data_IF_342994641753
#
_entry.id   IF_342994641753
#
_cell.length_a   1.000
_cell.length_b   1.000
_cell.length_c   1.000
_cell.angle_alpha   90.00
_cell.angle_beta   90.00
_cell.angle_gamma   90.00
#
_symmetry.space_group_name_H-M   'P 1'
#
loop_
_entity.id
_entity.type
_entity.pdbx_description
1 polymer ?
#
# COMPACT_ATOMS: atom_id res chain seq x y z
N UNK A 1 -11.69 6.78 16.08
CA UNK A 1 -11.04 6.09 17.20
C UNK A 1 -9.09 5.61 16.78
N UNK A 2 -8.56 5.04 17.69
CA UNK A 2 -7.26 5.17 18.13
C UNK A 2 -7.19 4.06 16.67
N UNK A 3 -6.55 3.98 15.71
CA UNK A 3 -6.13 2.71 14.62
C UNK A 3 -4.79 2.39 15.48
N UNK A 4 -5.12 1.14 15.38
CA UNK A 4 -4.16 -0.23 15.80
C UNK A 4 -3.83 -1.07 14.66
N UNK A 5 -2.61 -0.98 14.09
CA UNK A 5 -2.41 -1.66 12.93
C UNK A 5 -1.74 -3.61 13.17
N UNK A 6 -2.11 -4.19 12.45
CA UNK A 6 -1.31 -5.46 12.61
C UNK A 6 -0.83 -5.39 11.17
N UNK A 7 0.45 -5.80 10.73
CA UNK A 7 1.19 -6.10 9.28
C UNK A 7 0.69 -7.55 9.54
N UNK A 8 0.63 -7.99 8.46
CA UNK A 8 0.00 -9.80 8.20
C UNK A 8 0.78 -10.57 6.81
N UNK A 9 2.01 -10.98 7.04
CA UNK A 9 2.84 -11.40 5.62
C UNK A 9 2.39 -12.18 5.09
N UNK A 10 2.19 -11.78 3.88
CA UNK A 10 1.29 -12.77 3.00
C UNK A 10 2.23 -12.98 1.58
N UNK A 11 2.63 -14.19 1.74
CA UNK A 11 4.09 -14.09 0.23
C UNK A 11 3.79 -15.24 -0.80
N UNK A 12 2.10 -16.06 -0.68
CA UNK A 12 1.84 -16.67 -1.48
C UNK A 12 0.33 -16.99 -1.37
N UNK A 13 -0.76 -17.08 -1.75
CA UNK A 13 -1.71 -17.58 -2.38
C UNK A 13 -2.36 -17.91 -0.53
N UNK A 14 -1.66 -19.15 -0.13
CA UNK A 14 -2.04 -20.31 0.92
C UNK A 14 -1.76 -19.32 2.26
N UNK A 15 -0.65 -18.28 2.56
CA UNK A 15 -0.58 -17.33 3.40
C UNK A 15 -1.66 -16.52 3.78
N UNK A 16 -3.23 -16.28 3.23
CA UNK A 16 -4.02 -15.69 3.46
C UNK A 16 -4.37 -16.37 4.30
N UNK A 17 -5.02 -18.00 4.21
CA UNK A 17 -5.37 -18.76 5.29
C UNK A 17 -5.02 -18.95 6.43
N UNK A 18 -3.93 -17.94 7.18
CA UNK A 18 -2.89 -18.00 8.27
C UNK A 18 -3.94 -16.37 8.86
N UNK A 19 -5.10 -15.90 8.43
CA UNK A 19 -5.65 -14.65 8.73
C UNK A 19 -6.11 -14.84 10.57
N UNK A 20 -6.90 -15.82 10.66
CA UNK A 20 -7.37 -16.07 12.04
C UNK A 20 -6.39 -16.56 12.70
N UNK A 21 -5.58 -17.10 12.68
CA UNK A 21 -4.11 -17.49 13.48
C UNK A 21 -3.67 -16.06 13.97
N UNK A 22 -3.38 -15.84 13.00
CA UNK A 22 -2.72 -14.33 13.69
C UNK A 22 -3.51 -12.91 13.90
N UNK A 23 -4.60 -13.12 13.71
CA UNK A 23 -5.64 -12.25 14.48
C UNK A 23 -5.59 -12.48 15.91
N UNK A 24 -5.93 -14.07 16.14
CA UNK A 24 -6.23 -14.49 17.66
C UNK A 24 -4.89 -13.96 18.24
N UNK A 25 -3.58 -14.18 17.91
CA UNK A 25 -2.46 -13.32 18.51
C UNK A 25 -2.15 -12.22 18.23
N UNK A 26 -2.64 -11.08 18.23
CA UNK A 26 -2.37 -9.57 18.05
C UNK A 26 -3.61 -9.34 18.84
N UNK A 27 -3.59 -8.64 19.71
CA UNK A 27 -4.76 -8.25 20.62
C UNK A 27 -4.67 -6.34 20.50
N UNK A 28 -5.69 -6.59 20.48
CA UNK A 28 -6.29 -5.20 20.34
C UNK A 28 -5.91 -4.12 18.80
N UNK A 29 -5.88 -5.20 18.14
CA UNK A 29 -5.59 -4.80 16.57
C UNK A 29 -6.96 -4.46 16.27
N UNK A 30 -7.10 -3.57 15.29
CA UNK A 30 -8.62 -3.02 14.83
C UNK A 30 -8.36 -2.78 13.47
N UNK A 31 -6.76 -2.89 12.43
CA UNK A 31 -6.77 -2.80 11.09
C UNK A 31 -5.53 -3.96 10.68
N UNK A 32 -6.08 -4.98 9.88
CA UNK A 32 -4.31 -5.93 9.55
C UNK A 32 -4.26 -5.35 7.77
N UNK A 33 -3.09 -5.26 7.93
CA UNK A 33 -2.44 -4.94 6.67
C UNK A 33 -1.56 -5.69 6.03
N UNK A 34 -2.42 -6.89 5.09
CA UNK A 34 -1.92 -7.98 4.38
C UNK A 34 -1.17 -7.31 3.43
N UNK A 35 0.32 -8.36 3.03
CA UNK A 35 1.33 -7.74 1.78
C UNK A 35 0.50 -8.24 0.39
N UNK A 36 -0.42 -7.44 -0.28
CA UNK A 36 -0.99 -8.23 -1.05
C UNK A 36 -0.32 -7.75 -2.77
N UNK A 37 0.16 -6.42 -2.35
CA UNK A 37 0.39 -5.85 -3.63
C UNK A 37 1.95 -5.60 -3.84
N UNK A 38 2.65 -6.04 -4.78
CA UNK A 38 3.85 -5.79 -4.97
C UNK A 38 4.32 -5.46 -6.45
N UNK A 39 4.72 -3.84 -6.63
CA UNK A 39 4.96 -3.30 -8.23
C UNK A 39 6.18 -3.91 -8.52
N UNK A 40 6.21 -4.26 -10.05
CA UNK A 40 7.34 -5.13 -10.10
C UNK A 40 8.22 -5.03 -11.04
N UNK A 41 7.83 -3.65 -11.71
CA UNK A 41 7.68 -2.99 -13.17
C UNK A 41 7.97 -1.94 -12.94
N UNK A 42 8.43 -0.92 -14.09
CA UNK A 42 8.48 0.28 -13.98
C UNK A 42 7.23 1.09 -15.06
N UNK A 43 6.61 -0.10 -15.46
CA UNK A 43 5.09 0.35 -16.22
C UNK A 43 3.92 0.49 -15.11
N UNK A 44 4.43 0.02 -13.63
CA UNK A 44 2.96 -0.15 -13.23
C UNK A 44 2.34 -1.59 -13.07
N UNK A 45 3.20 -2.43 -13.61
CA UNK A 45 2.81 -3.95 -13.37
C UNK A 45 2.73 -4.56 -12.34
N UNK A 46 1.90 -5.07 -11.25
CA UNK A 46 1.99 -5.78 -10.01
C UNK A 46 1.51 -7.15 -9.92
N UNK A 47 2.18 -7.53 -8.56
CA UNK A 47 1.60 -8.84 -8.34
C UNK A 47 0.43 -8.71 -7.34
N UNK A 48 -0.27 -9.83 -7.18
CA UNK A 48 -1.55 -9.78 -6.11
C UNK A 48 -1.77 -10.71 -5.57
N UNK A 49 -2.06 -10.91 -4.59
CA UNK A 49 -1.99 -11.91 -3.44
C UNK A 49 -3.73 -11.82 -2.79
N UNK A 50 -4.50 -10.72 -3.42
CA UNK A 50 -5.91 -10.28 -2.89
C UNK A 50 -6.82 -11.65 -2.38
N UNK A 51 -7.34 -11.34 -1.71
CA UNK A 51 -8.73 -12.52 -1.61
C UNK A 51 -10.25 -11.78 -0.73
N UNK A 52 -10.90 -12.24 -1.55
CA UNK A 52 -12.57 -11.57 -0.94
C UNK A 52 -12.63 -12.51 0.31
N UNK A 53 -12.63 -13.55 0.23
CA UNK A 53 -12.57 -14.59 1.54
C UNK A 53 -12.19 -13.93 2.86
N UNK A 54 -10.65 -13.73 2.42
CA UNK A 54 -9.72 -13.00 3.75
C UNK A 54 -10.94 -11.77 3.92
N UNK A 55 -11.28 -10.77 3.01
CA UNK A 55 -11.43 -9.81 3.34
C UNK A 55 -12.92 -9.74 4.50
N UNK A 56 -14.05 -11.00 3.49
CA UNK A 56 -14.79 -10.69 4.44
C UNK A 56 -14.76 -11.66 5.97
N UNK A 57 -13.72 -12.68 5.84
CA UNK A 57 -13.52 -13.20 7.58
C UNK A 57 -12.83 -12.16 8.22
N UNK A 58 -12.03 -11.17 7.81
CA UNK A 58 -11.19 -10.06 8.61
C UNK A 58 -12.80 -9.26 8.77
N UNK A 59 -13.42 -8.32 8.46
CA UNK A 59 -14.71 -7.53 8.40
C UNK A 59 -15.69 -8.58 9.62
N UNK A 60 -16.10 -10.04 9.39
CA UNK A 60 -16.54 -10.84 10.47
C UNK A 60 -16.15 -10.77 11.65
N UNK A 61 -14.17 -10.73 11.45
CA UNK A 61 -13.81 -10.48 13.12
C UNK A 61 -13.89 -8.78 13.17
N UNK A 62 -14.49 -8.14 12.94
CA UNK A 62 -14.62 -6.32 13.20
C UNK A 62 -12.83 -6.10 12.71
N UNK A 63 -12.66 -6.31 12.03
CA UNK A 63 -10.92 -5.69 11.64
C UNK A 63 -11.51 -5.08 10.16
N UNK A 64 -10.78 -3.97 10.17
CA UNK A 64 -10.63 -3.44 8.80
C UNK A 64 -9.29 -3.50 7.82
N UNK A 65 -9.43 -3.93 6.67
CA UNK A 65 -8.26 -4.07 5.83
C UNK A 65 -7.62 -3.24 5.16
N UNK A 66 -6.93 -2.76 5.06
CA UNK A 66 -5.50 -2.08 4.43
C UNK A 66 -4.33 -2.43 3.72
N UNK A 67 -5.11 -3.09 2.23
CA UNK A 67 -4.18 -3.86 1.60
C UNK A 67 -2.74 -2.70 1.22
N UNK A 68 -1.46 -3.70 1.18
CA UNK A 68 -0.54 -3.09 1.14
C UNK A 68 -0.13 -3.15 -0.08
N UNK A 69 0.48 -1.86 -0.81
CA UNK A 69 1.39 -1.90 -1.98
C UNK A 69 3.07 -1.35 -1.29
N UNK A 70 3.77 -2.10 -2.30
CA UNK A 70 5.47 -2.75 -2.24
C UNK A 70 5.62 -2.08 -2.91
N UNK A 71 7.14 -2.02 -3.17
CA UNK A 71 7.87 -1.80 -4.67
C UNK A 71 9.22 -2.91 -4.43
N UNK A 72 9.88 -3.37 -3.41
CA UNK A 72 10.87 -4.18 -3.09
C UNK A 72 10.93 -5.49 -2.06
N UNK A 73 9.46 -6.51 -2.30
CA UNK A 73 9.45 -8.05 -1.69
C UNK A 73 9.84 -8.69 -2.65
N UNK A 74 10.43 -8.81 -3.97
CA UNK A 74 10.79 -9.83 -4.52
C UNK A 74 11.75 -9.90 -5.47
N UNK A 75 12.43 -10.72 -5.99
CA UNK A 75 13.78 -10.36 -6.33
C UNK A 75 13.29 -9.78 -7.64
N UNK A 76 12.48 -9.98 -8.33
CA UNK A 76 11.77 -10.01 -9.31
C UNK A 76 11.57 -8.31 -9.71
N UNK A 77 11.00 -7.63 -8.61
CA UNK A 77 10.57 -5.84 -8.52
C UNK A 77 12.21 -5.72 -8.51
N UNK A 78 12.75 -5.77 -7.13
CA UNK A 78 14.34 -5.38 -7.22
C UNK A 78 15.35 -5.15 -8.59
N UNK A 79 14.90 -6.05 -9.35
CA UNK A 79 15.67 -6.46 -10.38
C UNK A 79 15.22 -5.48 -11.99
N UNK A 80 13.76 -4.97 -11.74
CA UNK A 80 13.20 -4.94 -12.68
C UNK A 80 12.64 -3.57 -12.60
N UNK A 81 12.70 -3.42 -11.28
CA UNK A 81 11.85 -1.71 -10.89
C UNK A 81 12.73 -0.78 -10.98
N UNK A 82 12.76 0.20 -11.69
CA UNK A 82 12.89 1.60 -11.32
C UNK A 82 11.69 2.88 -10.95
N UNK A 83 11.97 3.13 -9.49
CA UNK A 83 11.09 4.01 -8.86
C UNK A 83 10.47 5.27 -9.36
N UNK A 84 12.07 5.47 -9.51
CA UNK A 84 11.41 6.87 -10.37
C UNK A 84 11.31 6.72 -11.60
N UNK A 85 11.43 5.86 -12.61
CA UNK A 85 10.89 5.79 -14.11
C UNK A 85 9.13 5.67 -13.39
N UNK A 86 9.01 5.02 -12.61
CA UNK A 86 7.23 4.47 -12.70
C UNK A 86 6.62 6.01 -11.65
N UNK A 87 7.54 6.24 -10.99
CA UNK A 87 6.24 8.27 -10.58
C UNK A 87 6.36 9.27 -10.98
N UNK A 88 7.45 9.06 -11.60
CA UNK A 88 7.86 10.61 -12.85
C UNK A 88 6.81 10.55 -14.09
N UNK A 89 6.32 9.48 -14.16
CA UNK A 89 5.23 9.13 -15.08
C UNK A 89 3.72 9.42 -15.04
N UNK A 90 3.16 10.51 -15.48
CA UNK A 90 1.65 10.94 -14.95
C UNK A 90 0.73 9.67 -15.88
N UNK A 91 1.31 9.76 -16.64
CA UNK A 91 0.38 8.04 -17.22
C UNK A 91 -0.08 6.71 -17.23
N UNK A 92 1.48 6.56 -16.61
CA UNK A 92 1.32 5.41 -15.65
C UNK A 92 1.40 5.81 -14.07
N UNK A 93 1.44 7.34 -13.38
CA UNK A 93 0.61 6.93 -12.28
C UNK A 93 -0.70 6.33 -11.85
N UNK A 94 -1.34 7.11 -12.82
CA UNK A 94 -2.80 7.50 -12.92
C UNK A 94 -3.41 5.75 -13.58
N UNK A 95 -2.67 5.05 -13.95
CA UNK A 95 -3.06 3.35 -15.04
C UNK A 95 -2.67 2.99 -13.56
N UNK A 96 -1.74 2.70 -13.11
CA UNK A 96 -1.29 2.20 -11.69
C UNK A 96 -2.90 2.69 -10.54
N UNK A 97 -3.08 3.56 -10.22
CA UNK A 97 -4.24 4.33 -9.19
C UNK A 97 -5.21 3.61 -9.61
N UNK A 98 -5.22 3.78 -10.85
CA UNK A 98 -6.93 3.06 -11.63
C UNK A 98 -7.06 1.76 -11.36
N UNK A 99 -6.13 0.95 -11.30
CA UNK A 99 -5.95 -0.64 -11.70
C UNK A 99 -6.10 -1.16 -10.08
N UNK A 100 -5.39 -0.11 -9.04
CA UNK A 100 -5.36 -0.74 -7.47
C UNK A 100 -7.43 -0.08 -6.76
N UNK A 101 -7.78 0.98 -7.85
CA UNK A 101 -9.11 1.19 -6.94
C UNK A 101 -9.77 0.19 -7.97
N UNK A 102 -9.93 -0.78 -8.70
CA UNK A 102 -10.67 -1.83 -9.21
C UNK A 102 -10.31 -2.81 -8.17
N UNK A 103 -8.91 -2.98 -8.13
CA UNK A 103 -8.92 -4.21 -6.80
C UNK A 103 -9.73 -3.99 -5.61
N UNK A 104 -9.83 -3.00 -5.27
CA UNK A 104 -10.29 -2.03 -3.97
C UNK A 104 -11.96 -2.48 -4.01
N UNK A 105 -12.64 -2.16 -5.16
CA UNK A 105 -14.10 -2.47 -5.93
C UNK A 105 -14.62 -4.18 -5.78
N UNK A 106 -13.32 -4.93 -6.32
CA UNK A 106 -13.23 -6.31 -6.59
C UNK A 106 -13.48 -7.05 -5.10
N UNK A 107 -12.41 -6.66 -4.26
CA UNK A 107 -12.36 -7.64 -3.19
C UNK A 107 -12.67 -7.03 -2.18
N UNK A 108 -13.57 -5.52 -1.96
CA UNK A 108 -14.33 -4.81 -0.96
C UNK A 108 -13.26 -4.78 0.17
N UNK A 109 -11.95 -4.92 0.47
CA UNK A 109 -11.21 -3.97 1.69
C UNK A 109 -10.83 -2.58 1.47
N UNK A 110 -10.79 -1.86 3.18
CA UNK A 110 -11.55 -0.98 3.30
C UNK A 110 -10.36 0.19 3.17
N UNK A 111 -9.14 0.31 2.80
CA UNK A 111 -7.94 1.10 2.32
C UNK A 111 -6.55 0.98 1.80
N UNK A 112 -5.98 1.30 2.08
CA UNK A 112 -4.48 1.24 1.17
C UNK A 112 -3.14 1.48 1.92
N UNK A 113 -2.10 0.65 2.43
CA UNK A 113 -1.03 0.86 2.95
C UNK A 113 -0.12 0.86 1.71
N UNK A 114 0.59 2.33 1.72
CA UNK A 114 1.73 2.21 0.73
C UNK A 114 3.03 1.91 1.97
N UNK A 115 4.18 1.38 0.80
CA UNK A 115 5.23 0.83 1.66
C UNK A 115 6.40 0.72 0.52
N UNK A 116 6.43 2.05 -0.04
CA UNK A 116 7.52 1.97 -1.26
C UNK A 116 8.77 2.55 -0.22
N UNK A 117 10.05 1.10 -0.20
CA UNK A 117 11.36 1.39 0.20
C UNK A 117 12.56 1.83 -0.74
N UNK A 118 13.32 2.14 -0.33
CA UNK A 118 14.42 2.17 -0.87
C UNK A 118 14.76 3.22 -1.85
N UNK A 119 13.62 4.16 -1.53
CA UNK A 119 13.97 5.22 -2.76
C UNK A 119 14.74 6.72 -2.91
N UNK A 120 15.82 6.68 -3.91
CA UNK A 120 17.01 8.01 -3.87
C UNK A 120 15.82 8.98 -3.48
N UNK A 121 16.67 10.04 -3.12
CA UNK A 121 16.19 11.34 -2.89
C UNK A 121 15.66 12.45 -4.38
N UNK A 122 15.85 11.85 -5.35
CA UNK A 122 15.32 12.46 -6.62
C UNK A 122 13.83 11.67 -7.05
N UNK A 123 13.64 10.76 -6.70
CA UNK A 123 12.35 10.15 -6.51
C UNK A 123 11.20 10.66 -5.88
N UNK A 124 11.65 11.26 -5.17
CA UNK A 124 11.00 11.64 -3.39
C UNK A 124 10.08 12.44 -3.90
N UNK A 125 10.13 13.79 -4.68
CA UNK A 125 8.82 14.59 -5.19
C UNK A 125 7.79 14.14 -6.43
N UNK A 126 8.40 12.53 -6.62
CA UNK A 126 7.26 12.33 -7.65
C UNK A 126 6.66 11.16 -6.96
N UNK A 127 7.11 10.29 -5.85
CA UNK A 127 6.54 9.53 -4.56
C UNK A 127 5.16 10.42 -4.01
N UNK A 128 5.40 12.07 -3.91
CA UNK A 128 4.47 12.80 -3.08
C UNK A 128 3.76 13.08 -4.24
N UNK A 129 3.86 13.46 -5.02
CA UNK A 129 2.47 13.52 -6.34
C UNK A 129 1.88 12.15 -6.52
N UNK A 130 2.71 10.83 -6.37
CA UNK A 130 1.46 10.10 -6.44
C UNK A 130 0.41 9.59 -5.45
N UNK A 131 1.71 10.19 -3.93
CA UNK A 131 0.37 10.20 -2.66
C UNK A 131 -0.51 11.13 -2.81
N UNK A 132 -0.51 12.11 -3.25
CA UNK A 132 -1.55 13.24 -3.40
C UNK A 132 -2.36 12.54 -4.40
N UNK A 133 -2.30 11.93 -5.71
CA UNK A 133 -3.23 11.73 -6.79
C UNK A 133 -4.03 10.42 -5.93
N UNK A 134 -3.33 9.88 -5.36
CA UNK A 134 -3.89 8.15 -4.53
C UNK A 134 -4.15 8.52 -3.37
N UNK A 135 -4.65 9.50 -2.70
CA UNK A 135 -5.27 10.36 -1.35
C UNK A 135 -6.51 10.72 -2.30
N UNK A 136 -6.60 11.53 -3.38
CA UNK A 136 -7.73 11.82 -3.83
C UNK A 136 -8.70 10.59 -4.50
N UNK A 137 -8.22 9.75 -5.56
CA UNK A 137 -8.81 8.53 -5.95
C UNK A 137 -9.47 8.13 -4.25
N UNK A 138 -8.72 7.40 -3.43
CA UNK A 138 -9.16 6.89 -2.22
C UNK A 138 -9.91 7.90 -1.65
N UNK A 139 -10.08 9.16 -1.08
CA UNK A 139 -11.64 9.76 -0.78
C UNK A 139 -12.46 9.39 -1.47
N UNK A 140 -12.59 9.77 -3.07
CA UNK A 140 -13.83 9.90 -3.48
C UNK A 140 -14.22 8.07 -3.88
N UNK A 141 -13.10 7.32 -3.29
CA UNK A 141 -13.87 5.95 -2.77
C UNK A 141 -14.52 5.66 -1.52
N UNK A 142 -13.93 6.28 -0.54
CA UNK A 142 -14.26 6.22 0.88
C UNK A 142 -13.39 5.71 1.28
N UNK A 143 -11.70 4.95 0.85
CA UNK A 143 -10.63 4.10 1.07
C UNK A 143 -10.16 5.09 2.25
N UNK A 144 -9.74 4.34 3.02
CA UNK A 144 -8.54 4.98 3.43
C UNK A 144 -6.94 5.04 3.14
N UNK A 145 -6.19 6.02 3.39
CA UNK A 145 -4.62 5.98 3.08
C UNK A 145 -3.81 6.49 4.07
N UNK A 146 -3.17 4.81 3.77
CA UNK A 146 -1.96 4.70 5.15
C UNK A 146 -0.72 5.06 4.52
N UNK A 147 0.28 5.86 4.70
CA UNK A 147 1.95 5.57 4.45
C UNK A 147 3.12 5.66 5.15
N UNK A 148 3.73 4.72 4.88
CA UNK A 148 4.70 4.04 5.96
C UNK A 148 5.82 5.22 5.40
N UNK A 149 6.37 5.35 6.94
CA UNK A 149 7.75 6.16 6.81
C UNK A 149 8.67 6.31 5.96
N UNK A 150 8.45 7.15 5.47
CA UNK A 150 9.85 7.12 4.13
C UNK A 150 10.30 8.61 4.29
N UNK A 151 11.77 7.88 4.58
CA UNK A 151 13.49 9.26 4.66
C UNK A 151 14.02 8.96 3.69
N UNK A 152 14.11 10.40 2.57
CA UNK A 152 14.99 10.30 1.37
C UNK A 152 16.35 10.36 2.09
N UNK A 153 17.30 9.44 1.21
CA UNK A 153 18.67 9.58 1.90
C UNK A 153 19.84 11.02 1.74
N UNK A 154 18.82 11.61 0.87
CA UNK A 154 19.67 13.40 0.73
C UNK A 154 18.74 14.57 -0.05
N UNK A 155 17.81 14.68 1.11
CA UNK A 155 16.80 15.12 0.99
C UNK A 155 16.28 15.82 2.02
N UNK A 156 15.26 16.87 1.99
CA UNK A 156 14.91 17.58 3.32
C UNK A 156 13.75 16.25 3.78
N UNK A 157 14.32 15.36 4.27
CA UNK A 157 13.70 14.20 5.30
C UNK A 157 12.29 14.95 5.99
N UNK A 158 12.57 15.49 6.17
CA UNK A 158 11.31 17.05 7.10
C UNK A 158 10.14 16.93 6.11
N UNK A 159 10.74 18.03 5.29
CA UNK A 159 9.92 18.13 3.94
C UNK A 159 8.89 17.16 3.29
N UNK A 160 9.33 16.24 3.09
CA UNK A 160 8.61 15.06 2.49
C UNK A 160 8.08 14.36 3.60
N UNK A 161 8.30 13.91 4.59
CA UNK A 161 7.24 13.76 5.71
C UNK A 161 6.41 15.00 6.06
N UNK A 162 6.06 16.26 6.20
CA UNK A 162 5.48 16.98 6.32
C UNK A 162 4.57 17.09 5.14
N UNK A 163 4.88 16.83 3.97
CA UNK A 163 3.47 16.70 2.90
C UNK A 163 3.12 15.50 2.50
N UNK A 164 3.66 14.34 2.86
CA UNK A 164 2.93 13.15 2.97
C UNK A 164 2.41 13.02 4.59
N UNK A 165 2.50 13.93 5.33
CA UNK A 165 1.35 14.05 6.03
C UNK A 165 0.06 14.99 6.05
N UNK A 166 0.61 15.45 5.15
CA UNK A 166 -0.40 16.63 4.70
C UNK A 166 -1.43 15.95 3.66
N UNK A 167 -1.16 15.35 2.97
CA UNK A 167 -2.06 14.12 2.03
C UNK A 167 -2.66 13.23 2.04
N UNK A 168 -1.82 11.73 3.37
CA UNK A 168 -2.43 10.56 3.63
C UNK A 168 -3.42 10.82 4.77
N UNK A 169 -3.80 10.09 4.84
CA UNK A 169 -4.84 9.97 6.21
C UNK A 169 -3.84 9.43 7.48
N UNK A 170 -3.72 8.41 6.80
CA UNK A 170 -2.42 7.97 8.25
C UNK A 170 -0.79 7.80 7.59
#
# INVERSE_FOLDING_TARGET
GKVRLGFHQVTRPEGNNTLEDYASNARGMNVIVPTWFNVVSSDGTYTSLASKDYVDKAHDMGLKVWAMVENVSTEESVKNLNTKTLMSSTSTRKKLIEKLMNEADTYGFDGFNLDFESLKAEAGPHYVQFIREMSVACRNKGLVLSVDNYVPSSYTAFYNRKEQGIVADY
#
